data_IF_769749249661
#
_entry.id   IF_769749249661
#
_cell.length_a   1.000
_cell.length_b   1.000
_cell.length_c   1.000
_cell.angle_alpha   90.00
_cell.angle_beta   90.00
_cell.angle_gamma   90.00
#
_symmetry.space_group_name_H-M   'P 1'
#
loop_
_entity.id
_entity.type
_entity.pdbx_description
1 polymer ?
#
# COMPACT_ATOMS: atom_id res chain seq x y z
N UNK A 1 -23.25 6.53 9.54
CA UNK A 1 -23.39 5.83 9.66
C UNK A 1 -23.26 5.64 10.38
N UNK A 2 -23.33 5.39 10.63
CA UNK A 2 -23.45 5.39 11.34
C UNK A 2 -23.57 4.00 12.06
N UNK A 3 -23.43 3.76 12.01
CA UNK A 3 -23.30 3.12 11.97
C UNK A 3 -22.23 2.41 12.06
N UNK A 4 -22.03 2.67 12.02
CA UNK A 4 -20.13 2.11 11.95
C UNK A 4 -20.52 1.86 12.92
N UNK A 5 -20.71 2.22 13.43
CA UNK A 5 -20.18 2.16 15.01
C UNK A 5 -20.83 1.02 15.61
N UNK A 6 -21.49 0.21 15.22
CA UNK A 6 -22.03 -0.40 15.79
C UNK A 6 -21.55 -1.62 15.27
N UNK A 7 -21.03 -2.11 14.69
CA UNK A 7 -20.44 -2.84 14.59
C UNK A 7 -19.60 -3.49 14.24
N UNK A 8 -19.21 -3.57 14.32
CA UNK A 8 -18.60 -4.36 14.31
C UNK A 8 -16.98 -3.30 15.07
N UNK A 9 -17.20 -3.05 16.19
CA UNK A 9 -16.97 -2.17 16.95
C UNK A 9 -15.20 -2.84 17.13
N UNK A 10 -15.54 -4.42 16.93
CA UNK A 10 -14.31 -5.63 17.69
C UNK A 10 -13.10 -5.06 16.68
N UNK A 11 -13.67 -5.31 15.55
CA UNK A 11 -12.96 -5.16 14.10
C UNK A 11 -12.50 -4.18 13.95
N UNK A 12 -12.88 -2.78 14.34
CA UNK A 12 -12.49 -1.28 14.45
C UNK A 12 -11.31 -1.16 15.17
N UNK A 13 -11.46 -2.01 16.44
CA UNK A 13 -10.08 -1.65 17.05
C UNK A 13 -9.30 -2.58 16.81
N UNK A 14 -9.15 -3.16 15.90
CA UNK A 14 -7.72 -4.05 15.61
C UNK A 14 -7.43 -3.43 14.34
N UNK A 15 -7.83 -2.24 14.08
CA UNK A 15 -6.88 -1.70 12.80
C UNK A 15 -6.64 -0.12 13.25
N UNK A 16 -5.16 0.21 13.05
CA UNK A 16 -4.26 0.94 13.57
C UNK A 16 -5.17 2.39 12.59
N UNK A 17 -4.66 3.11 13.87
CA UNK A 17 -4.88 4.49 13.29
C UNK A 17 -4.02 5.07 11.78
N UNK A 18 -2.81 4.81 11.91
CA UNK A 18 -2.21 4.74 10.54
C UNK A 18 -2.98 3.82 9.22
N UNK A 19 -2.96 2.79 9.39
CA UNK A 19 -3.72 1.58 8.46
C UNK A 19 -5.45 2.53 7.69
N UNK A 20 -6.27 2.78 9.16
CA UNK A 20 -7.34 3.83 8.84
C UNK A 20 -6.52 4.83 7.78
N UNK A 21 -6.11 5.89 8.23
CA UNK A 21 -6.19 6.46 7.57
C UNK A 21 -5.39 6.53 6.50
N UNK A 22 -4.77 5.37 6.07
CA UNK A 22 -3.99 4.92 5.02
C UNK A 22 -5.29 4.55 3.52
N UNK A 23 -6.41 3.86 4.20
CA UNK A 23 -7.57 3.65 3.57
C UNK A 23 -8.22 4.54 2.91
N UNK A 24 -8.74 5.66 4.41
CA UNK A 24 -8.91 7.19 3.34
C UNK A 24 -8.13 7.91 2.64
N UNK A 25 -7.13 7.88 3.01
CA UNK A 25 -6.04 8.77 1.70
C UNK A 25 -6.47 7.92 -0.10
N UNK A 26 -6.47 6.59 0.08
CA UNK A 26 -6.93 6.31 -1.05
C UNK A 26 -8.51 6.59 -1.89
N UNK A 27 -9.06 6.42 -0.74
CA UNK A 27 -10.52 6.68 -1.00
C UNK A 27 -10.71 8.16 -1.48
N UNK A 28 -10.45 9.05 -0.60
CA UNK A 28 -10.38 10.25 -1.28
C UNK A 28 -9.68 11.18 -1.75
N UNK A 29 -8.44 9.95 -2.81
CA UNK A 29 -7.77 10.73 -3.60
C UNK A 29 -8.31 10.71 -4.86
N UNK A 30 -7.57 12.29 -5.59
CA UNK A 30 -7.52 12.76 -6.68
C UNK A 30 -6.89 12.13 -7.77
N UNK A 31 -6.26 10.78 -7.43
CA UNK A 31 -5.01 10.31 -8.19
C UNK A 31 -5.63 8.77 -8.29
N UNK A 32 -6.98 8.32 -8.22
CA UNK A 32 -7.60 6.86 -8.41
C UNK A 32 -6.83 6.31 -9.02
N UNK A 33 -6.40 6.68 -10.94
CA UNK A 33 -6.19 6.07 -11.75
C UNK A 33 -4.68 4.96 -11.32
N UNK A 34 -3.75 6.13 -10.70
CA UNK A 34 -2.69 6.60 -10.22
C UNK A 34 -2.91 4.63 -9.39
N UNK A 35 -3.41 4.81 -8.37
CA UNK A 35 -3.68 3.95 -7.18
C UNK A 35 -4.11 2.56 -7.41
N UNK A 36 -4.76 2.36 -8.97
CA UNK A 36 -5.38 1.06 -9.36
C UNK A 36 -4.17 0.49 -10.32
N UNK A 37 -3.22 1.76 -11.19
CA UNK A 37 -2.48 1.28 -11.75
C UNK A 37 -1.57 0.40 -10.87
N UNK A 38 -1.04 0.92 -9.38
CA UNK A 38 -0.13 0.26 -8.97
C UNK A 38 -0.45 -0.90 -8.00
N UNK A 39 -1.70 -1.17 -8.07
CA UNK A 39 -2.46 -2.68 -7.84
C UNK A 39 -1.80 -3.70 -8.24
N UNK A 40 -1.41 -4.04 -9.68
CA UNK A 40 -0.76 -4.19 -10.11
C UNK A 40 0.69 -4.75 -9.55
N UNK A 41 1.29 -3.86 -9.17
CA UNK A 41 2.54 -4.05 -8.66
C UNK A 41 2.87 -5.07 -7.44
N UNK A 42 3.38 -6.40 -7.45
CA UNK A 42 2.92 -7.38 -6.76
C UNK A 42 4.33 -7.43 -5.78
N UNK A 43 4.36 -8.05 -4.65
CA UNK A 43 5.48 -8.29 -3.63
C UNK A 43 6.46 -9.54 -4.30
N UNK A 44 7.91 -9.44 -4.76
CA UNK A 44 8.64 -10.18 -5.17
C UNK A 44 8.76 -11.45 -4.58
N UNK A 45 8.69 -11.49 -3.26
CA UNK A 45 8.80 -13.08 -2.06
C UNK A 45 7.17 -13.39 -2.33
N UNK A 46 6.49 -12.66 -2.07
CA UNK A 46 4.94 -13.55 -2.21
C UNK A 46 3.90 -12.32 -3.29
N UNK A 47 4.26 -12.85 -4.68
CA UNK A 47 3.99 -13.08 -5.23
C UNK A 47 2.39 -12.32 -5.87
N UNK A 48 1.41 -13.26 -5.40
CA UNK A 48 -0.21 -12.71 -4.78
C UNK A 48 -0.53 -11.98 -3.90
N UNK A 49 0.00 -11.11 -2.92
CA UNK A 49 -0.15 -9.84 -2.79
C UNK A 49 0.32 -8.46 -3.47
N UNK A 50 -0.21 -7.64 -3.72
CA UNK A 50 0.30 -6.37 -3.89
C UNK A 50 0.58 -5.31 -2.70
N UNK A 51 1.28 -4.41 -3.03
CA UNK A 51 1.68 -3.80 -2.44
C UNK A 51 0.86 -3.22 -1.65
N UNK A 52 0.11 -2.87 -2.52
CA UNK A 52 -1.11 -2.35 -1.35
C UNK A 52 -1.81 -3.44 -0.70
N UNK A 53 -1.93 -4.41 -0.37
CA UNK A 53 -2.19 -5.69 0.25
C UNK A 53 -1.12 -5.89 1.35
N UNK A 54 -0.41 -5.62 0.99
CA UNK A 54 0.84 -5.77 2.38
C UNK A 54 1.20 -4.41 3.25
N UNK A 55 0.36 -3.38 2.65
CA UNK A 55 0.81 -2.06 3.19
C UNK A 55 1.21 -1.43 2.89
N UNK A 56 2.51 -1.84 2.08
CA UNK A 56 3.81 -0.84 1.73
C UNK A 56 3.51 0.28 0.79
N UNK A 57 2.30 0.13 0.05
CA UNK A 57 1.74 1.35 -0.30
C UNK A 57 1.24 2.19 0.59
N UNK A 58 1.87 3.75 0.53
CA UNK A 58 1.26 4.62 1.67
C UNK A 58 0.31 5.52 1.12
N UNK A 59 0.78 6.66 0.32
CA UNK A 59 0.27 7.45 -0.47
C UNK A 59 0.56 7.61 -1.66
N UNK A 60 -0.52 8.54 -2.51
CA UNK A 60 -0.25 9.13 -3.50
C UNK A 60 -0.82 10.75 -3.65
N UNK A 61 0.76 11.60 -3.97
CA UNK A 61 0.64 12.47 -3.91
C UNK A 61 1.08 13.50 -4.88
N UNK A 62 0.42 14.91 -5.55
CA UNK A 62 0.85 15.60 -6.60
C UNK A 62 1.78 16.93 -6.01
N UNK A 63 2.84 17.40 -6.45
CA UNK A 63 3.07 18.78 -5.64
C UNK A 63 3.43 19.13 -7.10
N UNK A 64 3.05 20.16 -7.94
CA UNK A 64 3.12 20.96 -8.92
C UNK A 64 2.90 20.14 -10.00
N UNK A 65 3.57 19.15 -11.01
CA UNK A 65 3.93 18.59 -11.98
C UNK A 65 4.12 17.09 -11.39
N UNK A 66 4.72 17.08 -10.47
CA UNK A 66 5.46 15.75 -10.11
C UNK A 66 4.33 14.80 -8.93
N UNK A 67 4.20 13.89 -9.56
CA UNK A 67 3.55 12.67 -8.63
C UNK A 67 4.42 11.70 -7.61
N UNK A 68 4.03 12.10 -6.12
CA UNK A 68 5.29 10.78 -5.57
C UNK A 68 4.51 9.91 -4.85
N UNK A 69 5.27 8.79 -5.30
CA UNK A 69 4.42 7.54 -4.37
C UNK A 69 5.20 7.40 -3.45
N UNK A 70 4.68 7.03 -2.63
CA UNK A 70 5.22 6.77 -0.98
C UNK A 70 4.77 5.68 -0.42
N UNK A 71 6.47 4.75 -0.21
CA UNK A 71 6.11 3.66 0.34
C UNK A 71 6.81 3.06 1.47
N UNK A 72 6.46 2.82 2.52
CA UNK A 72 7.09 2.22 3.68
C UNK A 72 7.46 0.43 3.54
N UNK A 73 8.87 0.04 3.64
CA UNK A 73 9.10 -0.52 3.59
C UNK A 73 8.79 -2.04 5.01
N UNK A 74 8.59 -3.13 4.69
CA UNK A 74 8.50 -4.07 6.10
C UNK A 74 9.97 -4.31 6.28
N UNK A 75 10.01 -4.25 7.46
CA UNK A 75 11.03 -4.63 8.75
C UNK A 75 12.23 -5.17 7.59
N UNK A 76 12.13 -6.39 6.80
CA UNK A 76 13.16 -7.31 6.74
C UNK A 76 13.41 -6.88 5.06
N UNK A 77 12.60 -5.96 4.39
CA UNK A 77 12.44 -5.89 3.08
C UNK A 77 13.21 -4.96 2.03
N UNK A 78 14.65 -4.43 2.45
CA UNK A 78 15.40 -3.58 1.75
C UNK A 78 15.87 -4.13 0.24
N UNK A 79 16.13 -5.46 0.21
CA UNK A 79 16.10 -5.85 -1.22
C UNK A 79 14.80 -5.97 -2.07
N UNK A 80 13.61 -6.20 -1.48
CA UNK A 80 12.52 -5.94 -1.71
C UNK A 80 12.03 -4.82 -2.15
N UNK A 81 12.36 -4.01 -1.51
CA UNK A 81 12.09 -2.28 -1.72
C UNK A 81 12.44 -2.12 -3.47
N UNK A 82 13.60 -2.01 -3.86
CA UNK A 82 14.77 -1.58 -4.40
C UNK A 82 13.52 -2.54 -5.89
N UNK A 83 13.05 -3.88 -5.86
CA UNK A 83 12.69 -4.61 -6.91
C UNK A 83 10.94 -3.70 -7.22
N UNK A 84 10.34 -3.06 -5.62
CA UNK A 84 9.23 -3.04 -5.95
C UNK A 84 9.16 -0.91 -6.67
N UNK A 85 10.22 -0.78 -6.67
CA UNK A 85 10.38 0.59 -6.95
C UNK A 85 10.62 0.59 -8.85
N UNK A 86 11.29 -0.34 -8.44
CA UNK A 86 11.44 -0.93 -10.44
C UNK A 86 10.36 -1.06 -11.24
N UNK A 87 9.25 -1.67 -10.18
CA UNK A 87 8.82 -2.13 -10.97
C UNK A 87 7.27 -1.41 -11.04
N UNK A 88 7.16 -0.60 -9.71
CA UNK A 88 6.26 1.06 -10.05
C UNK A 88 6.46 1.83 -10.69
N UNK A 89 7.74 1.70 -11.01
CA UNK A 89 8.56 3.02 -12.10
C UNK A 89 8.10 2.28 -13.39
N UNK A 90 8.32 1.61 -13.74
CA UNK A 90 8.16 0.53 -15.29
C UNK A 90 6.23 0.48 -15.28
N UNK A 91 5.75 0.43 -14.46
CA UNK A 91 4.00 0.48 -14.52
C UNK A 91 3.67 1.96 -14.91
N UNK A 92 3.93 2.93 -14.21
CA UNK A 92 3.62 4.20 -14.36
C UNK A 92 4.48 4.45 -15.38
N UNK A 93 5.27 4.49 -15.91
CA UNK A 93 6.26 4.50 -17.37
C UNK A 93 5.06 4.05 -18.68
N UNK A 94 5.00 3.03 -18.59
CA UNK A 94 4.18 2.28 -19.99
C UNK A 94 2.40 3.00 -19.41
N UNK A 95 2.18 3.40 -18.67
CA UNK A 95 0.70 4.21 -18.54
C UNK A 95 1.18 6.03 -19.30
N UNK A 96 2.32 6.02 -19.14
CA UNK A 96 2.50 7.14 -19.97
C UNK A 96 3.25 8.38 -18.95
N UNK A 97 3.25 8.00 -17.36
CA UNK A 97 3.34 8.90 -16.76
C UNK A 97 5.08 9.24 -16.86
N UNK A 98 5.22 10.58 -16.51
CA UNK A 98 7.11 10.61 -16.68
C UNK A 98 7.58 11.69 -15.85
N UNK A 99 6.47 12.09 -15.37
CA UNK A 99 7.39 12.75 -14.41
C UNK A 99 6.34 12.66 -12.43
N UNK A 100 7.44 11.87 -11.85
CA UNK A 100 6.96 11.02 -10.69
C UNK A 100 8.06 10.87 -10.34
N UNK A 101 8.14 10.26 -8.72
CA UNK A 101 9.40 10.04 -7.46
C UNK A 101 8.66 9.22 -6.60
N UNK A 102 9.88 8.07 -6.47
CA UNK A 102 9.32 7.32 -5.60
C UNK A 102 10.26 8.05 -3.64
N UNK A 103 9.06 7.72 -3.29
CA UNK A 103 10.14 8.59 -1.41
C UNK A 103 9.27 7.16 -0.66
N UNK A 104 10.54 7.16 0.39
CA UNK A 104 10.51 6.23 1.48
C UNK A 104 10.02 6.59 2.84
N UNK A 105 9.27 6.20 3.37
CA UNK A 105 8.75 6.78 4.57
C UNK A 105 8.90 5.29 5.49
N UNK A 106 9.87 5.48 6.69
CA UNK A 106 10.13 4.58 8.10
C UNK A 106 9.28 4.76 8.98
N UNK A 107 8.85 5.99 8.88
CA UNK A 107 8.09 6.47 9.96
C UNK A 107 6.66 6.85 9.72
N UNK A 108 5.61 5.70 10.41
CA UNK A 108 5.78 5.41 11.38
C UNK A 108 5.66 3.22 10.51
N UNK A 109 6.57 2.97 11.11
CA UNK A 109 7.23 1.88 10.63
C UNK A 109 6.44 0.54 10.49
N UNK A 110 6.25 0.29 9.93
CA UNK A 110 5.46 -0.96 8.66
C UNK A 110 5.03 -1.86 9.94
N UNK A 111 3.76 -2.55 9.70
CA UNK A 111 3.33 -3.52 10.53
C UNK A 111 2.27 -4.30 10.24
N UNK A 112 2.31 -5.50 10.65
CA UNK A 112 1.13 -6.94 10.00
C UNK A 112 -0.45 -5.85 10.10
N UNK A 113 -0.65 -4.93 11.12
CA UNK A 113 -1.88 -4.42 11.02
C UNK A 113 -2.62 -4.08 9.69
N UNK A 114 -1.29 -3.12 9.17
CA UNK A 114 -1.50 -2.94 7.75
C UNK A 114 -1.94 -3.86 6.71
N UNK A 115 -1.89 -4.94 6.44
CA UNK A 115 -2.29 -6.02 6.03
C UNK A 115 -3.90 -6.35 5.55
N UNK A 116 -4.25 -6.36 4.13
CA UNK A 116 -5.37 -6.58 4.00
C UNK A 116 -6.10 -7.78 4.72
N UNK A 117 -7.13 -7.84 5.02
CA UNK A 117 -8.02 -9.30 5.07
C UNK A 117 -7.36 -10.15 4.13
N UNK A 118 -7.50 -9.89 2.73
CA UNK A 118 -7.34 -10.69 1.96
C UNK A 118 -5.59 -11.22 1.80
N UNK A 119 -5.16 -10.04 1.72
CA UNK A 119 -3.28 -10.36 2.33
C UNK A 119 -3.43 -11.65 3.63
N UNK A 120 -3.91 -11.35 5.07
CA UNK A 120 -3.73 -12.47 5.81
C UNK A 120 -4.09 -13.62 5.55
N UNK A 121 -5.08 -13.83 4.58
CA UNK A 121 -5.74 -15.44 4.38
C UNK A 121 -4.90 -16.17 3.33
N UNK A 122 -4.10 -15.16 2.49
CA UNK A 122 -3.22 -15.63 1.69
C UNK A 122 -1.89 -16.20 2.12
N UNK A 123 -1.21 -15.29 2.92
CA UNK A 123 -0.11 -15.67 3.80
C UNK A 123 -0.68 -16.88 4.76
N UNK A 124 -1.81 -17.02 5.04
CA UNK A 124 -2.18 -18.58 5.67
C UNK A 124 -1.58 -19.35 4.55
N UNK A 125 -1.88 -19.27 3.46
CA UNK A 125 -2.09 -20.53 2.08
C UNK A 125 -0.76 -20.61 1.99
N UNK A 126 0.27 -19.85 2.04
CA UNK A 126 1.38 -19.91 1.59
C UNK A 126 2.12 -20.66 3.13
N UNK A 127 1.69 -20.88 4.45
CA UNK A 127 1.94 -20.92 5.02
C UNK A 127 3.42 -20.28 6.12
N UNK A 128 2.84 -19.10 5.90
CA UNK A 128 3.61 -17.74 6.71
C UNK A 128 2.41 -17.41 7.84
N UNK A 129 3.04 -17.32 8.77
CA UNK A 129 1.47 -16.59 9.88
C UNK A 129 2.37 -15.28 10.75
#
# INVERSE_FOLDING_TARGET
>A
MVNLMSTPSSKISLLSVENYDRLKRRQESNHKAVWNLLDAVKDPEIPPLSIWDLGVLQDITQQQAVITVTITPTYSGCPAMQVIAEDITTVLQRAGYSNFRIATRLSPAWTTDWLSESARNRLRQYGVT
#
